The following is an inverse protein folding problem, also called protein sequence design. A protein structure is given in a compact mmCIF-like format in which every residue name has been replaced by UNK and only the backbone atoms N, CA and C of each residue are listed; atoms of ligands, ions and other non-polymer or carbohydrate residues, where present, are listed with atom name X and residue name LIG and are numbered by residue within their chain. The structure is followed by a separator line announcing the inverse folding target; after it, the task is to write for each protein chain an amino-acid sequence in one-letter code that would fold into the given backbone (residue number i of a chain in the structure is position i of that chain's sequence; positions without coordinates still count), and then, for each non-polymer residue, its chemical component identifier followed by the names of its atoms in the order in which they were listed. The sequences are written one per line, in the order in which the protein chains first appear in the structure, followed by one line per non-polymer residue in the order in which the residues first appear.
data_IF_836777367312
#
_entry.id   IF_836777367312
#
_cell.length_a   1.000
_cell.length_b   1.000
_cell.length_c   1.000
_cell.angle_alpha   90.00
_cell.angle_beta   90.00
_cell.angle_gamma   90.00
#
_symmetry.space_group_name_H-M   'P 1'
#
loop_
_entity.id
_entity.type
_entity.pdbx_description
1 polymer ?
#
# COMPACT_ATOMS: atom_id res chain seq x y z
N UNK A 1 -28.03 -18.38 -9.92
CA UNK A 1 -28.39 -16.92 -8.87
C UNK A 1 -27.15 -16.69 -8.16
N UNK A 2 -26.68 -15.49 -8.47
CA UNK A 2 -25.33 -14.89 -7.59
C UNK A 2 -25.65 -14.86 -6.46
N UNK A 3 -24.76 -15.40 -5.65
CA UNK A 3 -25.09 -14.71 -3.97
C UNK A 3 -23.97 -14.04 -3.83
N UNK A 4 -24.48 -12.94 -3.22
CA UNK A 4 -22.85 -12.09 -2.03
C UNK A 4 -23.03 -12.42 -1.53
N UNK A 5 -21.90 -12.03 -0.36
CA UNK A 5 -21.27 -12.06 1.13
C UNK A 5 -21.16 -11.04 1.62
N UNK A 6 -22.32 -10.52 2.62
CA UNK A 6 -22.19 -9.27 3.49
C UNK A 6 -21.99 -9.25 4.74
N UNK A 7 -21.10 -8.15 5.42
CA UNK A 7 -20.94 -8.45 6.66
C UNK A 7 -22.15 -7.21 7.90
N UNK A 8 -22.61 -8.03 8.41
CA UNK A 8 -23.35 -6.86 9.46
C UNK A 8 -22.24 -6.32 10.89
N UNK A 9 -22.45 -5.26 10.79
CA UNK A 9 -21.56 -3.82 11.47
C UNK A 9 -21.95 -2.78 11.99
N UNK A 10 -21.24 -2.95 13.54
CA UNK A 10 -21.03 -2.06 14.36
C UNK A 10 -20.26 -0.92 13.67
N UNK A 11 -21.05 0.59 13.74
CA UNK A 11 -20.09 1.63 13.24
C UNK A 11 -19.53 2.15 15.00
N UNK A 12 -17.93 2.15 14.90
CA UNK A 12 -17.23 2.64 16.08
C UNK A 12 -16.32 3.61 16.58
N UNK A 13 -17.12 5.03 15.13
CA UNK A 13 -15.56 5.79 14.55
C UNK A 13 -14.77 5.92 13.65
N UNK A 14 -13.70 5.12 13.89
CA UNK A 14 -12.47 5.28 13.14
C UNK A 14 -12.47 3.46 11.90
N UNK A 15 -13.59 2.95 12.76
CA UNK A 15 -13.78 1.44 11.85
C UNK A 15 -15.19 1.10 12.41
N UNK A 16 -14.94 -0.22 11.99
CA UNK A 16 -16.39 -0.92 11.60
C UNK A 16 -16.09 -2.47 12.78
N UNK A 17 -17.10 -2.53 13.25
CA UNK A 17 -16.96 -3.93 14.24
C UNK A 17 -17.71 -5.24 13.52
N UNK A 18 -17.72 -6.17 13.24
CA UNK A 18 -17.96 -7.04 12.49
C UNK A 18 -19.20 -8.02 13.64
N UNK A 19 -20.38 -7.99 13.60
CA UNK A 19 -21.36 -8.67 14.46
C UNK A 19 -21.14 -10.55 13.80
N UNK A 20 -21.59 -10.21 12.61
CA UNK A 20 -21.83 -11.59 11.60
C UNK A 20 -21.93 -11.41 10.39
N UNK A 21 -21.64 -12.66 9.24
CA UNK A 21 -21.46 -12.77 7.98
C UNK A 21 -22.97 -13.34 7.55
N UNK A 22 -23.55 -12.77 6.71
CA UNK A 22 -24.84 -13.67 6.14
C UNK A 22 -24.69 -13.09 4.30
N UNK A 23 -25.67 -13.81 3.73
CA UNK A 23 -25.94 -14.24 2.59
C UNK A 23 -26.96 -13.03 1.67
N UNK A 24 -26.64 -12.34 0.75
CA UNK A 24 -27.49 -11.49 0.02
C UNK A 24 -28.00 -11.77 -1.51
N UNK A 25 -29.23 -11.52 -2.34
CA UNK A 25 -29.28 -12.25 -3.50
C UNK A 25 -28.43 -10.46 -4.40
N UNK A 26 -28.94 -9.44 -4.33
CA UNK A 26 -28.53 -8.66 -4.55
C UNK A 26 -27.50 -7.46 -4.12
N UNK A 27 -26.36 -6.99 -4.95
CA UNK A 27 -25.08 -6.41 -4.34
C UNK A 27 -25.08 -5.13 -4.48
N UNK A 28 -26.22 -4.35 -4.96
CA UNK A 28 -26.47 -3.15 -4.63
C UNK A 28 -27.02 -3.49 -2.43
N UNK A 29 -26.33 -2.97 -1.42
CA UNK A 29 -26.12 -2.24 -0.34
C UNK A 29 -25.78 -1.10 -0.31
N UNK A 30 -26.29 0.03 -1.15
CA UNK A 30 -26.03 1.63 -0.33
C UNK A 30 -26.68 1.76 1.89
N UNK A 31 -25.18 1.49 1.65
CA UNK A 31 -25.18 2.62 2.96
C UNK A 31 -26.32 2.94 3.78
N UNK A 32 -27.14 1.74 4.37
CA UNK A 32 -27.27 1.32 6.04
C UNK A 32 -26.01 1.12 6.71
N UNK A 33 -25.52 2.32 6.89
CA UNK A 33 -24.30 1.93 7.97
C UNK A 33 -23.90 0.70 8.81
N UNK A 34 -24.86 -0.26 8.64
CA UNK A 34 -25.07 -1.63 9.74
C UNK A 34 -24.66 -3.22 8.16
N UNK A 35 -24.78 -2.49 7.34
CA UNK A 35 -24.36 -4.12 6.56
C UNK A 35 -22.87 -3.30 5.20
N UNK A 36 -22.06 -4.29 5.06
CA UNK A 36 -21.07 -4.52 4.15
C UNK A 36 -20.83 -5.42 2.93
N UNK A 37 -20.91 -5.14 2.09
CA UNK A 37 -20.41 -5.88 0.80
C UNK A 37 -19.03 -6.28 0.94
N UNK A 38 -18.83 -7.70 0.96
CA UNK A 38 -17.61 -8.55 1.07
C UNK A 38 -16.85 -8.93 -0.32
N UNK A 39 -15.93 -8.78 -0.77
CA UNK A 39 -15.13 -9.63 -1.38
C UNK A 39 -15.28 -11.28 -1.03
N UNK A 40 -15.04 -12.62 -2.26
CA UNK A 40 -14.97 -13.46 -1.47
C UNK A 40 -14.01 -14.01 -0.88
N UNK A 41 -13.08 -13.59 -1.32
CA UNK A 41 -11.48 -13.59 0.02
C UNK A 41 -11.72 -13.04 1.52
N UNK A 42 -12.19 -11.45 1.65
CA UNK A 42 -12.77 -10.78 2.51
C UNK A 42 -13.87 -11.49 3.70
N UNK A 43 -14.52 -11.97 3.15
CA UNK A 43 -15.84 -12.96 4.01
C UNK A 43 -15.08 -14.60 4.28
N UNK A 44 -14.37 -14.97 3.43
CA UNK A 44 -13.42 -16.09 4.13
C UNK A 44 -13.03 -16.04 5.41
N UNK A 45 -12.58 -14.70 4.94
CA UNK A 45 -11.31 -14.42 6.55
C UNK A 45 -11.97 -14.32 7.45
N UNK A 46 -13.00 -13.41 7.67
CA UNK A 46 -14.20 -12.57 8.33
C UNK A 46 -14.76 -14.17 9.15
N UNK A 47 -15.40 -15.00 8.50
CA UNK A 47 -16.06 -16.33 8.91
C UNK A 47 -14.77 -17.03 9.79
N UNK A 48 -13.87 -17.20 9.18
CA UNK A 48 -12.58 -18.04 9.55
C UNK A 48 -12.30 -17.39 11.29
N UNK A 49 -12.49 -15.97 11.12
CA UNK A 49 -11.89 -15.15 12.10
C UNK A 49 -12.87 -15.53 13.21
N UNK A 50 -14.47 -15.26 12.94
CA UNK A 50 -15.16 -15.42 14.04
C UNK A 50 -15.43 -16.88 14.56
N UNK A 51 -15.15 -17.78 13.52
CA UNK A 51 -15.45 -19.13 13.86
C UNK A 51 -14.26 -19.73 15.13
N UNK A 52 -12.99 -18.88 15.16
CA UNK A 52 -12.28 -18.83 16.13
C UNK A 52 -12.86 -17.77 17.59
N UNK A 53 -13.58 -17.54 17.48
CA UNK A 53 -14.20 -16.86 18.43
C UNK A 53 -13.59 -15.42 18.62
N UNK A 54 -13.24 -14.85 17.54
CA UNK A 54 -11.90 -13.59 17.44
C UNK A 54 -12.81 -12.02 17.05
N UNK A 55 -12.41 -11.27 17.30
CA UNK A 55 -12.85 -10.17 17.09
C UNK A 55 -12.35 -9.45 15.95
N UNK A 56 -13.45 -8.70 15.30
CA UNK A 56 -13.03 -8.68 13.33
C UNK A 56 -13.90 -7.32 13.34
N UNK A 57 -12.58 -6.52 12.70
CA UNK A 57 -12.78 -4.69 12.95
C UNK A 57 -12.41 -4.56 10.98
N UNK A 58 -13.26 -3.95 10.46
CA UNK A 58 -13.19 -3.44 9.06
C UNK A 58 -12.61 -1.99 9.05
N UNK A 59 -11.17 -1.51 8.05
CA UNK A 59 -10.69 0.33 8.54
C UNK A 59 -12.51 0.82 7.90
N UNK A 60 -12.57 2.48 8.31
CA UNK A 60 -14.05 2.64 7.43
C UNK A 60 -13.26 3.38 6.31
N UNK A 61 -11.96 3.76 5.60
CA UNK A 61 -11.42 4.80 4.76
C UNK A 61 -11.26 3.46 3.40
N UNK A 62 -12.49 2.25 3.23
CA UNK A 62 -12.24 1.65 1.99
C UNK A 62 -12.50 2.77 1.12
N UNK A 63 -11.88 2.48 -0.53
CA UNK A 63 -12.31 3.14 -1.37
C UNK A 63 -13.38 2.68 -2.19
N UNK A 64 -13.51 1.12 -2.01
CA UNK A 64 -14.15 0.63 -3.33
C UNK A 64 -15.44 0.14 -2.56
N UNK A 65 -16.44 -0.57 -3.40
CA UNK A 65 -17.80 -0.67 -2.91
C UNK A 65 -17.92 -2.23 -2.02
N UNK A 66 -16.78 -2.64 -2.04
CA UNK A 66 -16.85 -4.16 -1.33
C UNK A 66 -15.59 -3.71 0.01
N UNK A 67 -15.64 -4.36 0.94
CA UNK A 67 -14.62 -4.86 1.70
C UNK A 67 -13.60 -5.60 1.36
N UNK A 68 -12.37 -5.65 0.71
CA UNK A 68 -11.26 -6.96 0.66
C UNK A 68 -10.47 -7.25 2.06
N UNK A 69 -9.66 -8.04 2.00
CA UNK A 69 -8.65 -8.14 2.79
C UNK A 69 -8.01 -7.62 3.57
N UNK A 70 -7.58 -6.26 2.93
CA UNK A 70 -6.62 -5.75 3.42
C UNK A 70 -7.27 -4.31 3.81
N UNK A 71 -8.68 -5.15 4.30
CA UNK A 71 -8.91 -3.52 4.84
C UNK A 71 -9.63 -4.53 6.63
N UNK A 72 -9.72 -5.86 6.49
CA UNK A 72 -10.11 -6.71 7.87
C UNK A 72 -8.64 -6.62 8.92
N UNK A 73 -9.11 -5.92 9.82
CA UNK A 73 -8.18 -6.85 11.02
C UNK A 73 -8.42 -7.36 12.01
N UNK A 74 -8.31 -8.57 12.26
CA UNK A 74 -8.38 -9.87 13.41
C UNK A 74 -7.52 -9.82 14.22
N UNK A 75 -8.52 -9.07 15.64
CA UNK A 75 -7.82 -9.44 16.98
C UNK A 75 -7.29 -10.13 17.39
N UNK A 76 -6.17 -10.32 18.14
CA UNK A 76 -5.97 -11.19 18.98
C UNK A 76 -6.36 -10.78 19.90
N UNK A 77 -6.50 -12.11 21.18
CA UNK A 77 -7.03 -11.97 22.72
C UNK A 77 -5.89 -11.51 23.72
N UNK A 78 -4.70 -11.56 22.76
CA UNK A 78 -3.58 -10.27 23.85
C UNK A 78 -3.29 -8.99 23.36
N UNK A 79 -4.49 -8.71 22.47
CA UNK A 79 -3.89 -7.20 22.11
C UNK A 79 -4.16 -6.09 23.04
N UNK A 80 -3.85 -5.45 23.80
CA UNK A 80 -4.43 -3.91 24.40
C UNK A 80 -4.89 -3.41 23.87
N UNK A 81 -5.47 -2.34 24.06
CA UNK A 81 -6.61 -1.33 23.10
C UNK A 81 -5.68 -0.12 22.40
N UNK A 82 -4.80 0.01 23.20
CA UNK A 82 -3.42 0.96 21.96
C UNK A 82 -3.05 0.02 20.92
N UNK A 83 -2.94 -1.36 21.23
CA UNK A 83 -1.98 -2.51 20.49
C UNK A 83 -3.35 -2.33 19.27
N UNK A 84 -4.20 -2.49 19.37
CA UNK A 84 -5.73 -2.44 18.34
C UNK A 84 -5.58 -1.13 17.33
N UNK A 85 -5.61 -0.06 18.37
CA UNK A 85 -5.32 1.52 17.95
C UNK A 85 -4.12 1.55 17.09
N UNK A 86 -2.70 1.12 17.49
CA UNK A 86 -1.90 0.96 16.71
C UNK A 86 -1.74 0.16 14.96
N UNK A 87 -2.27 -0.65 15.36
CA UNK A 87 -2.61 -1.84 13.87
C UNK A 87 -3.86 -1.21 13.05
N UNK A 88 -4.68 -0.29 13.26
CA UNK A 88 -5.58 0.59 12.74
C UNK A 88 -4.35 1.99 11.48
N UNK A 89 -3.95 2.59 12.25
CA UNK A 89 -3.22 3.26 11.67
C UNK A 89 -1.83 2.98 10.50
N UNK A 90 -1.32 1.77 11.67
CA UNK A 90 -0.26 1.26 10.48
C UNK A 90 -0.96 0.82 9.00
N UNK A 91 -2.64 -0.01 9.20
CA UNK A 91 -2.73 -0.28 8.33
C UNK A 91 -3.09 0.44 6.92
N UNK A 92 -3.92 1.81 7.30
CA UNK A 92 -4.59 2.73 6.92
C UNK A 92 -3.15 3.59 5.75
N UNK A 93 -2.06 3.51 6.55
CA UNK A 93 -0.59 4.13 5.84
C UNK A 93 -0.26 3.15 5.29
N UNK A 94 -0.46 1.78 5.58
CA UNK A 94 0.17 0.97 3.96
C UNK A 94 -0.76 0.69 2.91
N UNK A 95 -2.14 0.86 3.26
CA UNK A 95 -3.32 0.96 2.05
C UNK A 95 -2.83 1.74 0.72
N UNK A 96 -1.93 3.68 1.79
CA UNK A 96 -1.99 5.00 0.69
C UNK A 96 -0.35 4.69 0.22
N UNK A 97 0.62 3.71 1.04
CA UNK A 97 1.61 3.55 0.72
C UNK A 97 1.69 2.46 -0.70
N UNK A 98 1.04 1.07 -0.32
CA UNK A 98 0.65 0.32 -1.64
C UNK A 98 0.06 0.98 -3.11
N UNK A 99 -0.85 1.69 -2.52
CA UNK A 99 -1.25 2.58 -3.92
C UNK A 99 -0.18 2.86 -4.83
N UNK A 100 0.82 4.37 -4.12
CA UNK A 100 2.02 4.93 -4.55
C UNK A 100 2.76 3.65 -5.30
N UNK A 101 3.28 2.97 -4.96
CA UNK A 101 4.25 1.82 -5.10
C UNK A 101 3.33 1.00 -6.33
N UNK A 102 1.91 0.88 -6.27
CA UNK A 102 1.66 0.04 -7.46
C UNK A 102 1.77 0.56 -8.85
N UNK A 103 1.84 2.13 -9.07
CA UNK A 103 2.81 2.82 -10.14
C UNK A 103 4.16 2.52 -10.80
N UNK A 104 4.36 1.93 -10.21
CA UNK A 104 6.14 1.20 -10.38
C UNK A 104 5.15 -0.31 -10.90
N UNK A 105 5.53 -0.81 -12.19
CA UNK A 105 5.35 -1.46 -12.73
C UNK A 105 6.24 -2.72 -12.33
N UNK A 106 6.03 -4.30 -11.93
CA UNK A 106 6.97 -4.91 -12.49
C UNK A 106 7.33 -5.19 -13.50
N UNK A 107 7.14 -4.34 -14.54
CA UNK A 107 7.30 -4.62 -15.82
C UNK A 107 8.39 -3.55 -16.14
N UNK A 108 8.03 -2.31 -15.43
CA UNK A 108 9.50 -0.99 -15.57
C UNK A 108 10.50 -1.65 -14.68
N UNK A 109 10.50 -2.77 -13.80
CA UNK A 109 11.58 -2.94 -13.07
C UNK A 109 12.35 -4.13 -13.82
N UNK A 110 12.03 -4.94 -14.47
CA UNK A 110 12.30 -5.82 -15.60
C UNK A 110 12.75 -4.99 -16.85
N UNK A 111 12.20 -4.04 -17.57
CA UNK A 111 12.77 -3.35 -18.41
C UNK A 111 13.99 -2.27 -18.20
N UNK A 112 14.28 -1.72 -16.50
CA UNK A 112 15.35 -1.31 -16.11
C UNK A 112 16.40 -2.20 -15.96
N UNK A 113 15.91 -3.36 -16.19
CA UNK A 113 17.23 -4.37 -15.40
C UNK A 113 17.69 -4.84 -17.24
N UNK A 114 16.84 -4.82 -17.89
CA UNK A 114 17.37 -5.24 -19.20
C UNK A 114 18.02 -3.80 -20.04
N UNK A 115 17.95 -2.64 -20.22
CA UNK A 115 18.05 -1.39 -20.25
C UNK A 115 20.02 -1.12 -19.82
N UNK A 116 20.04 -1.87 -18.37
CA UNK A 116 21.09 -1.73 -17.65
C UNK A 116 22.01 -2.29 -18.21
N UNK A 117 21.43 -3.66 -18.58
CA UNK A 117 22.21 -5.15 -19.14
C UNK A 117 22.88 -4.29 -20.51
N UNK A 118 21.89 -3.85 -21.27
CA UNK A 118 22.25 -3.56 -22.28
C UNK A 118 23.34 -2.27 -22.97
N UNK A 119 23.36 -0.98 -21.85
CA UNK A 119 24.01 -0.38 -21.94
C UNK A 119 25.46 -1.32 -21.24
N UNK A 120 25.48 -2.13 -20.28
CA UNK A 120 26.98 -2.55 -19.56
C UNK A 120 27.47 -3.55 -20.88
N UNK A 121 26.40 -4.22 -22.02
CA UNK A 121 27.21 -4.41 -23.54
C UNK A 121 27.82 -3.83 -24.07
N UNK A 122 26.98 -2.55 -24.27
CA UNK A 122 27.75 -1.69 -24.96
C UNK A 122 29.35 -0.98 -24.26
N UNK A 123 29.12 -1.30 -22.95
CA UNK A 123 30.42 -0.86 -22.54
C UNK A 123 30.34 0.47 -21.70
N UNK A 124 29.13 0.56 -21.14
CA UNK A 124 28.69 2.05 -20.23
C UNK A 124 28.14 1.21 -19.39
N UNK A 125 29.18 1.56 -18.19
CA UNK A 125 29.20 0.70 -16.96
C UNK A 125 28.35 2.33 -15.80
N UNK A 126 27.18 1.99 -15.63
CA UNK A 126 26.64 3.60 -14.67
C UNK A 126 26.88 3.00 -13.14
N UNK A 127 27.73 3.37 -12.57
CA UNK A 127 27.56 3.79 -10.81
C UNK A 127 27.18 5.34 -10.56
N UNK A 128 27.03 5.54 -9.32
CA UNK A 128 26.69 6.67 -8.69
C UNK A 128 28.09 7.79 -9.05
N UNK A 129 28.91 7.37 -8.61
CA UNK A 129 30.13 8.13 -8.98
C UNK A 129 30.96 8.84 -10.28
N UNK A 130 30.76 8.05 -11.12
CA UNK A 130 30.60 8.38 -12.66
C UNK A 130 29.77 8.52 -13.36
N UNK A 131 28.33 8.61 -13.18
CA UNK A 131 27.08 8.43 -13.68
C UNK A 131 26.76 9.81 -14.90
N UNK A 132 27.13 10.93 -14.77
CA UNK A 132 27.62 12.28 -15.21
C UNK A 132 28.31 12.21 -16.94
N UNK A 133 29.55 11.16 -16.16
CA UNK A 133 31.08 11.25 -17.32
C UNK A 133 29.95 10.48 -18.22
N UNK A 134 29.90 9.75 -17.80
CA UNK A 134 29.41 8.00 -18.43
C UNK A 134 27.47 8.53 -19.47
N UNK A 135 26.80 9.29 -18.97
CA UNK A 135 25.45 10.09 -19.14
C UNK A 135 26.24 10.69 -20.77
N UNK A 136 27.27 11.88 -20.43
CA UNK A 136 27.94 12.91 -21.37
C UNK A 136 28.15 11.49 -22.63
N UNK A 137 29.73 10.58 -22.04
CA UNK A 137 29.53 9.92 -23.44
C UNK A 137 29.19 9.08 -24.18
N UNK A 138 27.35 8.78 -23.62
CA UNK A 138 26.53 8.31 -24.47
C UNK A 138 26.19 9.34 -25.53
N UNK A 139 25.35 10.64 -24.80
CA UNK A 139 24.93 11.63 -25.67
C UNK A 139 26.20 12.08 -26.66
N UNK A 140 27.20 12.13 -26.38
CA UNK A 140 28.65 12.47 -27.11
C UNK A 140 28.61 11.46 -28.51
N UNK A 141 27.98 9.93 -28.30
CA UNK A 141 28.04 8.92 -29.62
C UNK A 141 27.24 9.47 -31.09
N UNK A 142 25.96 10.26 -30.45
CA UNK A 142 25.10 10.85 -31.32
C UNK A 142 24.03 9.71 -31.14
N UNK A 143 24.53 8.44 -30.77
CA UNK A 143 23.37 7.08 -31.22
C UNK A 143 22.19 7.30 -30.87
N UNK A 144 20.71 7.92 -31.69
CA UNK A 144 19.59 7.94 -30.99
C UNK A 144 19.26 6.52 -30.21
N UNK A 145 19.24 5.12 -30.58
CA UNK A 145 18.96 4.25 -29.81
C UNK A 145 19.67 4.15 -28.38
N UNK A 146 20.95 4.26 -27.97
CA UNK A 146 21.60 4.73 -26.95
C UNK A 146 21.18 5.61 -26.20
N UNK A 147 20.52 6.79 -27.06
CA UNK A 147 20.69 8.51 -26.15
C UNK A 147 18.70 7.55 -25.78
N UNK A 148 18.22 7.26 -26.51
CA UNK A 148 16.39 6.61 -26.40
C UNK A 148 16.77 5.41 -24.65
N UNK A 149 17.51 4.82 -24.95
CA UNK A 149 18.18 3.49 -23.44
C UNK A 149 18.41 4.13 -22.47
N UNK A 150 19.13 5.58 -22.62
CA UNK A 150 19.40 6.31 -21.42
C UNK A 150 18.20 6.63 -20.98
N UNK A 151 17.62 7.44 -21.78
CA UNK A 151 16.19 8.38 -21.45
C UNK A 151 15.48 7.48 -20.69
N UNK A 152 14.95 6.22 -21.33
CA UNK A 152 14.14 5.59 -20.35
C UNK A 152 14.74 4.77 -18.95
N UNK A 153 16.31 4.20 -18.75
CA UNK A 153 16.73 4.27 -17.66
C UNK A 153 16.83 4.95 -16.75
N UNK A 154 17.26 6.14 -17.08
CA UNK A 154 16.79 7.20 -15.81
C UNK A 154 15.54 7.54 -15.63
N UNK A 155 14.74 7.18 -16.45
CA UNK A 155 13.07 7.75 -15.84
C UNK A 155 12.63 6.74 -14.90
N UNK A 156 13.20 4.89 -15.35
CA UNK A 156 12.65 3.92 -14.52
C UNK A 156 13.47 3.97 -13.44
N UNK A 157 15.02 4.96 -12.97
CA UNK A 157 15.13 4.48 -12.11
C UNK A 157 14.90 5.76 -11.33
N UNK A 158 14.14 6.92 -11.55
CA UNK A 158 13.60 7.28 -10.70
C UNK A 158 12.73 6.95 -10.03
N UNK A 159 11.31 6.79 -11.17
CA UNK A 159 10.34 5.52 -10.56
C UNK A 159 10.84 4.95 -9.26
N UNK A 160 11.38 4.17 -9.62
CA UNK A 160 12.05 2.88 -8.77
C UNK A 160 12.59 3.54 -7.60
N UNK A 161 13.17 4.38 -7.66
CA UNK A 161 14.21 5.48 -6.46
C UNK A 161 13.35 5.99 -5.62
N UNK A 162 12.29 6.47 -5.82
CA UNK A 162 10.61 7.04 -5.39
C UNK A 162 10.17 6.14 -4.34
N UNK A 163 9.89 4.94 -5.37
CA UNK A 163 9.57 3.59 -4.94
C UNK A 163 9.60 2.86 -3.75
N UNK A 164 11.12 3.28 -3.91
CA UNK A 164 11.82 2.68 -2.07
C UNK A 164 12.03 3.66 -1.18
N UNK A 165 12.27 4.61 -1.75
CA UNK A 165 12.11 5.58 -0.63
C UNK A 165 11.04 5.94 0.35
N UNK A 166 10.00 5.75 -0.52
CA UNK A 166 8.66 5.50 0.52
C UNK A 166 8.72 4.62 0.98
N UNK A 167 9.34 3.22 0.70
CA UNK A 167 8.82 1.83 2.02
C UNK A 167 9.73 2.41 2.45
N UNK A 168 11.27 2.90 2.76
CA UNK A 168 11.89 3.40 3.63
C UNK A 168 11.17 4.31 4.69
N UNK A 169 10.40 5.40 4.47
CA UNK A 169 9.91 6.29 5.34
C UNK A 169 8.78 5.32 6.02
N UNK A 170 7.97 4.27 5.25
CA UNK A 170 7.05 3.80 5.80
C UNK A 170 7.60 2.92 7.22
N UNK A 171 8.57 2.04 6.46
CA UNK A 171 9.22 1.35 7.73
C UNK A 171 9.53 2.25 8.94
N UNK A 172 10.32 3.57 8.74
CA UNK A 172 10.66 4.36 10.21
C UNK A 172 9.21 4.53 10.64
N UNK A 173 7.98 5.16 9.82
CA UNK A 173 6.90 5.51 10.46
C UNK A 173 6.06 3.73 11.14
N UNK A 174 6.51 2.52 10.52
CA UNK A 174 5.69 1.56 11.35
C UNK A 174 6.62 1.57 12.68
N UNK A 175 7.51 1.76 12.65
CA UNK A 175 8.79 1.42 14.01
C UNK A 175 8.50 2.72 14.86
N UNK A 176 7.97 3.55 14.56
CA UNK A 176 7.56 4.69 15.34
C UNK A 176 6.51 4.51 16.05
N UNK A 177 5.21 3.96 15.46
CA UNK A 177 4.16 3.64 15.76
C UNK A 177 3.93 2.88 16.28
N UNK A 178 4.71 1.40 16.32
CA UNK A 178 4.47 0.31 17.46
C UNK A 178 5.70 0.67 18.53
N UNK A 179 6.13 1.84 19.08
CA UNK A 179 7.30 2.53 20.05
C UNK A 179 6.25 3.34 20.78
N UNK A 180 5.15 3.62 20.28
CA UNK A 180 4.37 5.00 20.70
C UNK A 180 3.47 4.36 22.10
N UNK A 181 3.43 5.58 22.97
CA UNK A 181 2.99 5.27 24.31
C UNK A 181 1.81 5.43 24.28
N UNK A 182 0.87 6.28 23.52
CA UNK A 182 -0.16 6.32 23.81
C UNK A 182 -1.00 7.17 22.60
N UNK A 183 -2.77 7.12 22.33
CA UNK A 183 -3.02 7.16 21.26
C UNK A 183 -2.86 8.23 20.44
N UNK A 184 -2.35 9.42 21.76
CA UNK A 184 -2.34 10.96 20.92
C UNK A 184 -0.93 11.09 20.71
N UNK A 185 0.60 10.28 20.38
CA UNK A 185 1.42 9.96 20.16
C UNK A 185 0.95 9.13 18.75
N UNK A 186 0.42 8.06 18.97
CA UNK A 186 0.47 7.18 17.61
C UNK A 186 -0.39 8.44 15.99
N UNK A 187 -1.49 9.02 16.56
CA UNK A 187 -2.51 9.96 15.59
C UNK A 187 -1.37 11.26 15.45
N UNK A 188 -0.54 11.64 16.23
CA UNK A 188 0.79 12.83 15.79
C UNK A 188 1.67 12.44 14.76
N UNK A 189 2.05 10.75 14.76
CA UNK A 189 3.09 10.50 14.31
C UNK A 189 2.50 9.53 12.97
N UNK A 190 1.21 9.77 12.82
CA UNK A 190 -0.16 9.66 11.54
C UNK A 190 0.27 10.00 10.58
N UNK A 191 -0.35 11.37 11.25
CA UNK A 191 -0.49 12.99 10.87
C UNK A 191 0.83 13.49 10.11
N UNK A 192 1.80 13.17 10.56
CA UNK A 192 3.21 13.39 10.17
C UNK A 192 3.62 13.03 8.92
N UNK A 193 3.32 11.74 9.42
CA UNK A 193 3.39 10.65 7.76
C UNK A 193 2.24 11.09 6.64
N UNK A 194 1.80 11.14 6.81
CA UNK A 194 -0.14 11.71 6.07
C UNK A 194 0.61 13.15 5.27
N UNK A 195 0.68 13.75 5.91
CA UNK A 195 1.64 15.26 5.39
C UNK A 195 2.84 15.23 4.40
N UNK A 196 3.89 14.12 4.87
CA UNK A 196 4.69 14.06 3.65
C UNK A 196 4.55 13.12 2.29
N UNK A 197 3.14 12.05 3.00
CA UNK A 197 2.91 11.58 2.04
C UNK A 197 2.00 12.18 0.90
N UNK A 198 1.42 13.01 1.17
CA UNK A 198 0.92 14.76 0.05
C UNK A 198 1.77 15.26 -0.91
N UNK A 199 2.98 15.64 0.12
CA UNK A 199 4.31 16.05 -0.59
C UNK A 199 4.89 15.38 -1.68
N UNK A 200 4.59 13.77 -1.54
CA UNK A 200 5.42 13.22 -2.12
C UNK A 200 4.26 12.97 -3.68
N UNK A 201 2.92 13.03 -3.48
CA UNK A 201 2.25 13.07 -4.78
C UNK A 201 2.34 14.05 -5.61
N UNK A 202 2.65 15.03 -4.97
CA UNK A 202 2.32 16.43 -6.34
C UNK A 202 3.67 16.77 -6.84
N UNK A 203 4.96 15.48 -6.82
CA UNK A 203 6.06 15.59 -7.65
C UNK A 203 5.74 14.58 -8.64
#
# INVERSE_FOLDING_TARGET
MKVYEIAAVIDRGNYYEVEYVTSNLTKELRSSQRYLGLNSSAAIMIKKGLANDRNIRIIKDFKDLEVHIHDIIVEEEQDSELDKYKKIYIKKARQDVTHQQAMTSGIMLYDYMNINNYLNDKGYFIHDDNKEETFLKILETEDEVLITKLELYLNARESISRTSHLEHQYFKYYEDIKNALNEEEVLKIFTLFMDMLKNVKQL
#
